data_IF_512775488675
#
_entry.id   IF_512775488675
#
_cell.length_a   1.000
_cell.length_b   1.000
_cell.length_c   1.000
_cell.angle_alpha   90.00
_cell.angle_beta   90.00
_cell.angle_gamma   90.00
#
_symmetry.space_group_name_H-M   'P 1'
#
loop_
_entity.id
_entity.type
_entity.pdbx_description
1 polymer ?
#
# COMPACT_ATOMS: atom_id res chain seq x y z
N UNK A 1 36.22 0.79 12.48
CA UNK A 1 35.68 0.17 13.01
C UNK A 1 35.12 1.07 13.89
N UNK A 2 33.87 1.21 13.28
CA UNK A 2 32.66 1.59 13.99
C UNK A 2 31.27 1.61 13.52
N UNK A 3 31.06 0.93 14.24
CA UNK A 3 29.68 0.92 14.17
C UNK A 3 28.31 1.96 14.55
N UNK A 4 28.06 2.70 13.80
CA UNK A 4 26.81 3.94 14.42
C UNK A 4 25.92 2.93 14.39
N UNK A 5 25.01 2.78 15.76
CA UNK A 5 24.04 2.09 15.88
C UNK A 5 22.60 3.76 15.90
N UNK A 6 21.58 2.93 14.91
CA UNK A 6 20.75 3.75 14.87
C UNK A 6 19.55 3.59 15.62
N UNK A 7 20.17 4.97 16.68
CA UNK A 7 19.07 4.63 17.78
C UNK A 7 17.68 5.25 17.21
N UNK A 8 17.25 4.86 17.10
CA UNK A 8 15.00 5.06 16.68
C UNK A 8 14.58 5.81 17.94
N UNK A 9 14.33 6.91 17.71
CA UNK A 9 13.70 7.97 19.22
C UNK A 9 12.63 7.58 18.97
N UNK A 10 12.09 6.60 20.25
CA UNK A 10 10.60 6.73 20.58
C UNK A 10 10.26 7.59 21.05
N UNK A 11 10.55 8.98 21.22
CA UNK A 11 10.01 9.95 21.86
C UNK A 11 9.25 10.75 20.51
N UNK A 12 10.20 10.64 19.40
CA UNK A 12 9.23 11.22 18.19
C UNK A 12 7.72 10.94 18.31
N UNK A 13 7.86 9.64 18.05
CA UNK A 13 6.47 8.89 18.10
C UNK A 13 5.24 8.99 18.86
N UNK A 14 5.36 9.32 20.44
CA UNK A 14 4.26 10.29 21.24
C UNK A 14 3.79 11.48 20.89
N UNK A 15 4.67 12.28 20.16
CA UNK A 15 4.10 13.95 20.29
C UNK A 15 3.06 14.00 18.85
N UNK A 16 2.98 12.50 17.54
CA UNK A 16 2.39 12.58 16.43
C UNK A 16 1.11 11.93 16.67
N UNK A 17 1.10 11.23 18.02
CA UNK A 17 -0.66 10.24 18.34
C UNK A 17 -1.53 11.20 18.71
N UNK A 18 -1.54 12.99 19.35
CA UNK A 18 -1.82 13.69 19.89
C UNK A 18 -3.17 14.77 19.17
N UNK A 19 -3.19 14.34 17.38
CA UNK A 19 -3.87 15.00 16.36
C UNK A 19 -4.82 13.90 16.05
N UNK A 20 -4.69 12.76 16.13
CA UNK A 20 -5.77 11.54 15.82
C UNK A 20 -7.18 11.53 16.13
N UNK A 21 -8.15 11.87 15.86
CA UNK A 21 -9.71 11.37 16.28
C UNK A 21 -9.85 10.15 16.97
N UNK A 22 -10.33 10.61 17.78
CA UNK A 22 -10.71 9.19 18.68
C UNK A 22 -11.68 7.93 18.02
N UNK A 23 -12.19 8.36 17.27
CA UNK A 23 -13.12 7.22 16.37
C UNK A 23 -12.30 6.52 15.21
N UNK A 24 -11.07 7.23 14.84
CA UNK A 24 -9.69 7.10 14.20
C UNK A 24 -8.73 5.79 15.39
N UNK A 25 -8.20 5.95 16.74
CA UNK A 25 -7.96 5.44 17.71
C UNK A 25 -8.83 4.03 17.66
N UNK A 26 -9.94 3.93 17.40
CA UNK A 26 -10.67 2.90 18.02
C UNK A 26 -10.66 2.21 16.42
N UNK A 27 -10.50 2.31 15.53
CA UNK A 27 -10.32 1.80 14.66
C UNK A 27 -9.25 1.27 14.04
N UNK A 28 -7.81 1.62 14.27
CA UNK A 28 -6.50 1.77 14.85
C UNK A 28 -6.21 0.27 15.50
N UNK A 29 -7.24 0.38 16.91
CA UNK A 29 -7.19 -0.85 17.86
C UNK A 29 -7.58 -2.21 17.11
N UNK A 30 -8.48 -2.29 15.60
CA UNK A 30 -8.88 -3.48 15.41
C UNK A 30 -7.40 -4.33 14.53
N UNK A 31 -6.67 -3.00 14.26
CA UNK A 31 -5.59 -3.84 13.67
C UNK A 31 -4.33 -4.29 14.31
N UNK A 32 -4.56 -4.27 15.42
CA UNK A 32 -3.83 -4.53 16.06
C UNK A 32 -3.55 -6.75 15.46
N UNK A 33 -1.97 -7.27 15.27
CA UNK A 33 -1.86 -8.10 15.16
C UNK A 33 -2.42 -8.79 13.43
N UNK A 34 -2.88 -7.82 12.80
CA UNK A 34 -2.13 -7.84 11.31
C UNK A 34 -1.34 -7.13 10.85
N UNK A 35 -0.78 -7.70 9.59
CA UNK A 35 0.59 -8.27 9.10
C UNK A 35 0.33 -6.98 7.65
N UNK A 36 1.38 -6.33 7.23
CA UNK A 36 1.24 -5.91 6.26
C UNK A 36 2.01 -6.36 4.39
N UNK A 37 0.88 -6.70 3.96
CA UNK A 37 1.58 -8.01 2.97
C UNK A 37 1.21 -7.14 1.29
N UNK A 38 2.18 -7.02 0.38
CA UNK A 38 2.66 -7.07 -1.03
C UNK A 38 2.90 -7.93 -1.92
N UNK A 39 1.88 -8.54 -2.85
CA UNK A 39 1.52 -8.94 -3.97
C UNK A 39 1.99 -8.35 -4.88
N UNK A 40 2.73 -8.59 -5.97
CA UNK A 40 3.35 -8.30 -7.11
C UNK A 40 2.89 -8.94 -8.52
N UNK A 41 3.56 -8.45 -9.78
CA UNK A 41 2.91 -9.56 -10.92
C UNK A 41 2.84 -8.67 -12.26
N UNK A 42 2.98 -8.99 -13.16
CA UNK A 42 2.02 -8.97 -14.51
C UNK A 42 0.97 -8.70 -14.69
N UNK A 43 0.10 -7.70 -15.62
CA UNK A 43 -1.11 -7.42 -15.28
C UNK A 43 -1.90 -9.23 -15.53
N UNK A 44 -3.25 -9.56 -15.39
CA UNK A 44 -3.84 -10.44 -15.40
C UNK A 44 -3.03 -11.86 -14.67
N UNK A 45 -2.47 -11.83 -14.16
CA UNK A 45 -1.20 -12.75 -13.53
C UNK A 45 -2.39 -13.89 -12.25
N UNK A 46 -3.23 -13.07 -12.26
CA UNK A 46 -4.20 -13.97 -11.19
C UNK A 46 -4.04 -13.57 -9.73
N UNK A 47 -3.50 -12.77 -9.40
CA UNK A 47 -2.85 -11.80 -7.89
C UNK A 47 -4.18 -11.77 -6.99
N UNK A 48 -5.37 -11.18 -7.54
CA UNK A 48 -6.64 -10.53 -6.53
C UNK A 48 -6.99 -12.20 -6.41
N UNK A 49 -6.76 -12.95 -7.33
CA UNK A 49 -8.02 -14.54 -7.11
C UNK A 49 -6.79 -15.17 -6.14
N UNK A 50 -5.45 -15.27 -6.11
CA UNK A 50 -4.66 -15.81 -5.48
C UNK A 50 -4.79 -15.14 -3.68
N UNK A 51 -4.58 -13.82 -4.12
CA UNK A 51 -5.00 -13.20 -2.02
C UNK A 51 -6.24 -13.81 -2.04
N UNK A 52 -7.05 -14.00 -2.62
CA UNK A 52 -8.57 -14.09 -2.31
C UNK A 52 -8.89 -15.57 -1.94
N UNK A 53 -7.57 -16.23 -2.42
CA UNK A 53 -7.74 -17.63 -1.74
C UNK A 53 -6.90 -17.96 -0.21
N UNK A 54 -5.86 -17.13 -0.69
CA UNK A 54 -5.06 -16.93 1.06
C UNK A 54 -5.95 -16.53 2.16
N UNK A 55 -5.91 -15.08 2.07
CA UNK A 55 -6.93 -14.57 2.74
C UNK A 55 -8.72 -14.51 2.50
N UNK A 56 -9.02 -15.88 2.94
CA UNK A 56 -10.96 -15.41 2.34
C UNK A 56 -11.45 -14.52 3.17
N UNK A 57 -11.48 -14.44 4.40
CA UNK A 57 -11.96 -13.46 5.43
C UNK A 57 -12.02 -11.65 4.37
N UNK A 58 -10.70 -11.55 3.78
CA UNK A 58 -10.59 -10.41 2.58
C UNK A 58 -11.60 -10.24 1.41
N UNK A 59 -12.73 -11.67 1.37
CA UNK A 59 -13.73 -11.79 -0.09
C UNK A 59 -14.89 -10.65 0.65
N UNK A 60 -15.03 -9.92 -0.65
CA UNK A 60 -15.77 -8.57 -0.77
C UNK A 60 -15.55 -7.05 0.12
N UNK A 61 -13.69 -7.34 0.55
CA UNK A 61 -13.21 -6.35 0.84
C UNK A 61 -12.15 -5.90 0.10
N UNK A 62 -12.56 -5.59 -1.14
CA UNK A 62 -11.51 -5.40 -1.94
C UNK A 62 -11.62 -4.10 -2.90
N UNK A 63 -10.79 -3.07 -2.30
CA UNK A 63 -11.10 -1.84 -3.15
C UNK A 63 -9.96 -1.06 -4.32
N UNK A 64 -10.48 -1.21 -5.35
CA UNK A 64 -9.84 -1.24 -6.55
C UNK A 64 -9.07 0.48 -6.50
N UNK A 65 -8.03 0.29 -6.98
CA UNK A 65 -6.91 1.38 -6.70
C UNK A 65 -7.47 3.41 -7.17
N UNK A 66 -8.23 2.45 -8.52
CA UNK A 66 -8.96 3.79 -8.79
C UNK A 66 -9.98 4.06 -8.50
N UNK A 67 -10.60 3.63 -7.34
CA UNK A 67 -11.93 3.97 -7.05
C UNK A 67 -11.52 4.67 -5.17
N UNK A 68 -10.40 4.09 -5.48
CA UNK A 68 -9.63 5.11 -3.66
C UNK A 68 -9.39 6.19 -4.09
N UNK A 69 -10.27 7.11 -2.88
CA UNK A 69 -9.83 8.52 -2.95
C UNK A 69 -8.60 8.80 -3.23
N UNK A 70 -7.91 10.23 -3.88
CA UNK A 70 -6.64 10.67 -3.90
C UNK A 70 -5.98 12.16 -2.41
N UNK A 71 -7.52 11.96 -1.60
CA UNK A 71 -7.36 12.76 -0.67
C UNK A 71 -7.16 12.21 0.66
N UNK A 72 -6.97 12.37 1.76
CA UNK A 72 -6.60 11.72 2.99
C UNK A 72 -7.97 11.63 3.86
N UNK A 73 -8.99 12.49 3.64
CA UNK A 73 -10.32 12.09 4.34
C UNK A 73 -11.27 11.35 3.76
N UNK A 74 -11.40 11.33 2.34
CA UNK A 74 -11.83 10.34 1.70
C UNK A 74 -11.35 9.17 1.70
N UNK A 75 -9.85 9.02 1.67
CA UNK A 75 -9.37 7.39 2.01
C UNK A 75 -9.64 6.68 3.05
N UNK A 76 -10.04 7.25 4.24
CA UNK A 76 -10.00 7.40 5.61
C UNK A 76 -11.64 6.41 5.53
N UNK A 77 -12.58 7.61 4.93
CA UNK A 77 -13.92 7.02 4.78
C UNK A 77 -13.96 5.72 4.46
N UNK A 78 -13.43 5.55 2.94
CA UNK A 78 -13.21 4.42 2.56
C UNK A 78 -12.80 3.23 2.95
N UNK A 79 -11.72 3.33 3.82
CA UNK A 79 -11.24 2.22 4.58
C UNK A 79 -12.02 2.23 5.51
N UNK A 80 -12.84 2.89 6.06
CA UNK A 80 -13.41 2.32 7.19
C UNK A 80 -14.52 1.71 7.12
N UNK A 81 -15.27 1.58 6.37
CA UNK A 81 -15.85 0.46 5.81
C UNK A 81 -15.56 -0.86 5.74
N UNK A 82 -14.31 -0.98 5.96
CA UNK A 82 -13.86 -2.53 5.49
C UNK A 82 -12.97 -3.17 6.56
N UNK A 83 -13.31 -4.23 7.35
CA UNK A 83 -12.52 -4.58 8.33
C UNK A 83 -10.90 -5.29 7.66
N UNK A 84 -11.02 -6.13 6.60
CA UNK A 84 -9.67 -6.75 6.57
C UNK A 84 -9.73 -6.34 4.54
N UNK A 85 -9.66 -4.38 4.39
CA UNK A 85 -9.47 -4.15 3.10
C UNK A 85 -8.17 -4.48 2.06
N UNK A 86 -8.33 -4.56 0.92
CA UNK A 86 -7.51 -5.20 0.24
C UNK A 86 -7.37 -4.14 -0.80
N UNK A 87 -6.19 -3.46 -1.57
CA UNK A 87 -5.99 -1.85 -2.30
C UNK A 87 -5.52 -3.11 -3.68
N UNK A 88 -6.08 -3.34 -3.86
CA UNK A 88 -6.21 -3.68 -5.70
C UNK A 88 -5.98 -2.95 -6.78
N UNK A 89 -4.84 -3.13 -7.54
CA UNK A 89 -4.52 -2.67 -8.59
C UNK A 89 -4.21 -0.78 -7.57
N UNK A 90 -3.20 -0.96 -6.88
CA UNK A 90 -2.54 -0.05 -6.61
C UNK A 90 -2.18 1.10 -7.03
N UNK A 91 -1.18 0.59 -8.18
CA UNK A 91 -0.43 1.83 -9.41
C UNK A 91 -1.82 2.77 -10.14
N UNK A 92 -2.73 2.07 -9.82
CA UNK A 92 -4.04 3.30 -10.71
C UNK A 92 -4.26 4.10 -9.84
N UNK A 93 -4.41 4.03 -8.15
CA UNK A 93 -4.84 4.98 -7.36
C UNK A 93 -2.98 5.93 -7.63
N UNK A 94 -1.80 5.89 -7.72
CA UNK A 94 -0.63 6.54 -7.94
C UNK A 94 -1.01 7.44 -8.99
N UNK A 95 -1.49 6.85 -10.15
CA UNK A 95 -1.91 7.45 -11.42
C UNK A 95 -2.95 8.47 -11.18
N UNK A 96 -4.27 8.10 -10.75
CA UNK A 96 -5.27 9.20 -10.20
C UNK A 96 -4.80 10.57 -9.37
N UNK A 97 -3.92 10.18 -8.57
CA UNK A 97 -2.80 11.20 -7.78
C UNK A 97 -2.06 12.15 -8.40
N UNK A 98 -1.50 11.30 -9.35
CA UNK A 98 -0.64 12.17 -10.61
C UNK A 98 -1.40 13.24 -10.94
N UNK A 99 -2.84 12.70 -11.93
CA UNK A 99 -3.70 13.22 -12.42
C UNK A 99 -4.58 14.48 -11.76
N UNK A 100 -4.32 14.19 -10.21
CA UNK A 100 -5.19 15.40 -9.89
C UNK A 100 -4.11 15.82 -8.95
N UNK A 101 -2.88 15.91 -9.41
CA UNK A 101 -1.26 16.69 -8.62
C UNK A 101 -2.00 16.50 -6.97
N UNK A 102 -1.99 15.73 -6.35
CA UNK A 102 -2.43 15.23 -5.14
C UNK A 102 -0.54 14.53 -4.98
N UNK A 103 -0.01 15.05 -3.76
CA UNK A 103 1.32 14.48 -2.95
C UNK A 103 0.80 13.11 -2.79
N UNK A 104 1.45 11.86 -3.69
CA UNK A 104 1.32 10.60 -3.54
C UNK A 104 2.47 10.62 -2.33
N UNK A 105 3.64 10.42 -1.79
CA UNK A 105 4.62 10.40 -1.29
C UNK A 105 3.76 10.40 0.20
N UNK A 106 2.97 11.75 0.60
CA UNK A 106 2.54 12.14 1.95
C UNK A 106 1.28 11.43 2.20
N UNK A 107 0.66 10.81 1.13
CA UNK A 107 -0.39 10.58 1.52
C UNK A 107 -0.31 8.54 1.96
N UNK A 108 0.64 8.35 1.03
CA UNK A 108 0.95 6.97 1.18
C UNK A 108 1.56 6.87 2.70
N UNK A 109 2.83 7.83 3.12
CA UNK A 109 3.63 7.73 4.55
C UNK A 109 2.18 7.73 5.17
N UNK A 110 1.17 8.59 5.29
CA UNK A 110 -0.06 8.81 6.13
C UNK A 110 -0.89 7.25 6.04
N UNK A 111 -0.90 6.65 4.62
CA UNK A 111 -1.56 5.37 4.83
C UNK A 111 -0.87 4.47 5.47
N UNK A 112 0.19 4.16 5.52
CA UNK A 112 1.46 2.87 5.80
C UNK A 112 1.35 3.12 7.65
N UNK A 113 1.27 4.10 7.98
CA UNK A 113 1.76 4.81 8.99
C UNK A 113 0.41 3.99 10.02
N UNK A 114 -0.80 4.53 9.40
CA UNK A 114 -2.46 4.46 9.81
C UNK A 114 -2.51 3.25 9.91
N UNK A 115 -2.41 2.65 8.96
CA UNK A 115 -3.21 0.91 8.44
C UNK A 115 -1.87 -0.06 8.52
N UNK A 116 -1.08 -0.22 9.53
CA UNK A 116 -0.26 -1.48 9.35
C UNK A 116 -0.01 -2.93 8.74
N UNK A 117 -1.65 -3.62 8.71
CA UNK A 117 -2.16 -4.54 8.43
C UNK A 117 -2.82 -4.47 6.87
N UNK A 118 -2.70 -3.44 6.21
CA UNK A 118 -3.24 -3.36 4.74
C UNK A 118 -2.64 -4.23 3.96
N UNK A 119 -3.43 -5.46 2.88
CA UNK A 119 -3.00 -5.64 1.47
C UNK A 119 -3.25 -5.15 0.49
N UNK A 120 -1.83 -5.10 -0.25
CA UNK A 120 -1.51 -4.56 -1.46
C UNK A 120 -1.22 -5.38 -2.48
N UNK A 121 -1.95 -5.14 -3.55
CA UNK A 121 -1.47 -5.77 -4.84
C UNK A 121 -1.64 -4.82 -5.69
N UNK A 122 -0.34 -5.38 -6.69
CA UNK A 122 0.30 -4.13 -7.58
C UNK A 122 0.94 -4.77 -8.47
N UNK A 123 0.33 -4.21 -9.98
CA UNK A 123 1.22 -4.32 -11.28
C UNK A 123 2.57 -4.12 -11.26
N UNK A 124 3.02 -4.84 -11.70
CA UNK A 124 4.42 -4.42 -12.50
C UNK A 124 4.58 -3.38 -13.56
N UNK A 125 4.66 -2.16 -13.62
CA UNK A 125 4.18 -0.85 -14.96
C UNK A 125 6.11 -1.15 -15.24
N UNK A 126 6.53 -1.39 -14.46
CA UNK A 126 7.81 -0.52 -14.83
C UNK A 126 8.78 -1.53 -16.12
N UNK A 127 8.24 -2.54 -16.62
CA UNK A 127 8.54 -3.32 -17.61
C UNK A 127 8.70 -3.00 -18.75
N UNK A 128 9.65 -2.37 -19.55
CA UNK A 128 9.13 -2.52 -21.14
C UNK A 128 9.75 -1.05 -21.35
N UNK A 129 9.85 -0.85 -22.65
CA UNK A 129 9.98 0.55 -23.36
C UNK A 129 10.02 1.57 -22.30
N UNK A 130 11.46 2.63 -22.18
CA UNK A 130 11.01 3.95 -21.02
C UNK A 130 10.04 4.85 -22.06
N UNK A 131 9.39 5.52 -21.55
CA UNK A 131 7.67 6.00 -22.08
C UNK A 131 8.69 7.72 -22.25
N UNK A 132 7.65 7.90 -23.44
CA UNK A 132 8.32 9.09 -24.22
C UNK A 132 7.54 10.39 -23.31
N UNK A 133 6.24 10.31 -22.68
CA UNK A 133 5.63 11.10 -22.22
C UNK A 133 6.15 10.59 -20.57
N UNK A 134 6.14 12.06 -19.95
CA UNK A 134 6.81 12.67 -18.94
C UNK A 134 5.97 11.92 -17.84
N UNK A 135 4.59 12.21 -17.71
CA UNK A 135 3.82 11.87 -16.60
C UNK A 135 3.50 10.49 -16.82
N UNK A 136 4.01 9.51 -17.85
CA UNK A 136 4.54 7.89 -17.75
C UNK A 136 5.63 7.74 -17.05
N UNK A 137 6.79 8.57 -17.24
CA UNK A 137 7.88 7.98 -16.54
C UNK A 137 7.65 8.29 -14.52
N UNK A 138 7.13 9.81 -14.97
CA UNK A 138 6.77 10.00 -12.99
C UNK A 138 5.90 8.67 -12.54
N UNK A 139 4.70 8.37 -13.11
CA UNK A 139 3.79 6.97 -12.68
C UNK A 139 4.64 6.11 -12.51
N UNK A 140 5.58 5.56 -13.36
CA UNK A 140 6.54 4.27 -13.04
C UNK A 140 7.18 4.60 -12.24
N UNK A 141 8.19 5.43 -12.19
CA UNK A 141 9.03 5.61 -10.95
C UNK A 141 8.46 6.12 -9.39
N UNK A 142 7.36 6.42 -9.40
CA UNK A 142 6.63 6.45 -7.79
C UNK A 142 5.75 5.30 -7.50
N UNK A 143 5.17 4.67 -8.80
CA UNK A 143 4.98 3.42 -8.31
C UNK A 143 5.99 2.40 -7.68
N UNK A 144 7.25 2.59 -8.51
CA UNK A 144 8.04 1.57 -7.97
C UNK A 144 8.56 1.79 -6.50
N UNK A 145 8.72 3.22 -6.76
CA UNK A 145 9.40 4.09 -5.15
C UNK A 145 8.40 3.59 -3.84
N UNK A 146 6.87 3.75 -3.95
CA UNK A 146 6.14 2.96 -3.08
C UNK A 146 5.90 1.94 -2.48
N UNK A 147 6.49 1.11 -4.01
CA UNK A 147 6.55 -0.73 -3.64
C UNK A 147 7.48 -1.13 -3.06
N UNK A 148 9.00 -0.22 -2.87
CA UNK A 148 9.89 -0.65 -2.38
C UNK A 148 9.38 0.10 -0.69
N UNK A 149 8.66 1.10 -0.49
CA UNK A 149 8.34 1.51 1.34
C UNK A 149 7.64 0.24 1.27
N UNK A 150 5.98 0.06 0.91
CA UNK A 150 5.62 -0.84 1.15
C UNK A 150 6.65 -2.38 1.60
N UNK A 151 7.04 -3.03 0.72
CA UNK A 151 8.26 -4.02 1.26
C UNK A 151 9.08 -3.91 2.14
N UNK A 152 9.68 -2.99 2.21
CA UNK A 152 10.50 -2.29 3.82
C UNK A 152 9.28 -2.82 4.90
N UNK A 153 7.95 -2.31 4.52
CA UNK A 153 7.18 -2.59 6.30
C UNK A 153 6.31 -3.93 6.24
N UNK A 154 6.37 -4.25 4.99
CA UNK A 154 5.84 -5.56 4.69
C UNK A 154 6.22 -6.87 5.56
N UNK A 155 5.57 -7.58 6.10
CA UNK A 155 5.99 -9.11 6.47
C UNK A 155 6.30 -9.92 5.34
N UNK A 156 5.22 -9.90 4.72
CA UNK A 156 5.25 -10.70 3.25
C UNK A 156 5.32 -9.78 2.11
N UNK A 157 5.86 -10.44 1.27
CA UNK A 157 6.51 -9.54 -0.24
C UNK A 157 6.00 -11.24 -1.05
N UNK A 158 5.15 -11.16 -2.28
CA UNK A 158 5.40 -12.44 -3.47
C UNK A 158 4.69 -12.22 -4.35
N UNK A 159 5.65 -12.22 -5.44
CA UNK A 159 5.21 -12.33 -6.81
C UNK A 159 4.56 -13.48 -7.42
N UNK A 160 3.44 -12.91 -8.37
CA UNK A 160 2.66 -13.76 -9.02
C UNK A 160 2.91 -13.95 -10.12
N UNK A 161 3.22 -15.07 -10.41
CA UNK A 161 3.49 -15.27 -12.23
C UNK A 161 2.54 -16.58 -12.64
N UNK A 162 0.83 -16.83 -13.51
CA UNK A 162 0.24 -17.85 -14.08
C UNK A 162 -0.05 -18.06 -12.36
N UNK A 163 -0.91 -17.24 -12.05
CA UNK A 163 -1.30 -17.97 -10.56
C UNK A 163 -0.34 -18.46 -9.43
N UNK A 164 0.86 -18.91 -10.05
CA UNK A 164 1.89 -19.26 -8.72
C UNK A 164 2.55 -18.14 -8.04
N UNK A 165 2.43 -18.33 -6.76
CA UNK A 165 3.63 -17.48 -6.09
C UNK A 165 4.60 -17.65 -5.98
N UNK A 166 5.72 -16.90 -6.00
CA UNK A 166 6.92 -16.57 -5.28
C UNK A 166 7.33 -15.83 -4.13
N UNK A 167 7.45 -16.39 -3.58
CA UNK A 167 8.07 -15.64 -1.83
C UNK A 167 9.44 -14.90 -2.10
N UNK A 168 9.13 -13.72 -1.73
CA UNK A 168 10.06 -12.81 -2.30
C UNK A 168 10.67 -12.44 -0.39
N UNK A 169 9.45 -12.04 0.44
CA UNK A 169 10.00 -11.62 1.93
C UNK A 169 9.40 -12.47 2.56
#
# INVERSE_FOLDING_TARGET
MHTAAYKVDVASNRRRRENVPRHILCFIAGWKGKIMELFLGGCYQGKKKYVLKLHPECKGQVIEGENLPADWDGMIKELQEFENPVINHLHLWIRKCLEQQTDVELLADKLLETYPGLIFICDEIGNGIVPMDALERDYRERTGRLQIRIAEKAERVERIVCGISQRLK
#
